data_IF_550099909601
#
_entry.id   IF_550099909601
#
_cell.length_a   1.000
_cell.length_b   1.000
_cell.length_c   1.000
_cell.angle_alpha   90.00
_cell.angle_beta   90.00
_cell.angle_gamma   90.00
#
_symmetry.space_group_name_H-M   'P 1'
#
loop_
_entity.id
_entity.type
_entity.pdbx_description
1 polymer ?
#
# COMPACT_ATOMS: atom_id res chain seq x y z
N UNK A 1 7.47 16.66 15.14
CA UNK A 1 5.98 17.00 15.02
C UNK A 1 5.53 18.12 14.71
N UNK A 2 6.02 19.04 13.84
CA UNK A 2 6.19 20.21 13.38
C UNK A 2 4.06 20.70 13.37
N UNK A 3 3.51 19.89 12.92
CA UNK A 3 2.17 20.03 13.09
C UNK A 3 1.24 20.25 14.11
N UNK A 4 1.33 19.47 15.26
CA UNK A 4 0.87 18.93 16.33
C UNK A 4 0.25 18.08 16.12
N UNK A 5 -0.15 17.05 14.78
CA UNK A 5 -0.46 15.77 14.61
C UNK A 5 0.42 14.54 15.73
N UNK A 6 -0.42 13.79 15.91
CA UNK A 6 0.05 12.75 16.00
C UNK A 6 -0.44 11.34 15.17
N UNK A 7 1.24 10.60 14.81
CA UNK A 7 0.59 9.75 14.14
C UNK A 7 0.33 8.50 15.00
N UNK A 8 -0.66 7.51 14.51
CA UNK A 8 -1.23 6.57 15.31
C UNK A 8 -0.74 4.75 14.86
N UNK A 9 -0.71 4.91 13.46
CA UNK A 9 0.05 3.59 12.49
C UNK A 9 0.41 4.04 11.52
N UNK A 10 1.26 3.17 10.30
CA UNK A 10 1.69 2.81 9.17
C UNK A 10 0.13 2.25 8.49
N UNK A 11 0.32 2.58 7.41
CA UNK A 11 -0.52 1.97 6.28
C UNK A 11 0.44 2.16 5.05
N UNK A 12 0.41 0.46 4.87
CA UNK A 12 1.07 -0.24 3.59
C UNK A 12 0.11 -0.20 2.39
N UNK A 13 0.75 0.11 1.28
CA UNK A 13 -0.35 -0.37 -0.17
C UNK A 13 0.39 -1.60 -0.88
N UNK A 14 1.91 -1.54 -0.83
CA UNK A 14 2.37 -2.91 -1.76
C UNK A 14 3.37 -3.12 -1.09
N UNK A 15 4.04 -4.00 -1.17
CA UNK A 15 5.56 -5.03 -0.54
C UNK A 15 7.08 -4.42 -1.35
N UNK A 16 7.10 -3.10 -2.15
CA UNK A 16 7.49 -2.72 -3.39
C UNK A 16 8.65 -1.53 -2.15
N UNK A 17 10.23 -1.85 -1.91
CA UNK A 17 11.08 -1.37 -1.28
C UNK A 17 11.16 0.13 -1.27
N UNK A 18 10.33 1.16 -2.26
CA UNK A 18 10.30 2.31 -1.99
C UNK A 18 9.08 2.61 -1.37
N UNK A 19 7.88 1.95 -1.13
CA UNK A 19 7.02 2.39 -0.09
C UNK A 19 6.85 1.46 1.00
N UNK A 20 7.81 0.63 1.78
CA UNK A 20 7.67 -0.24 2.61
C UNK A 20 8.96 -0.23 3.17
N UNK A 21 10.16 0.01 2.91
CA UNK A 21 11.57 -0.69 3.02
C UNK A 21 11.97 -0.13 4.53
N UNK A 22 11.22 0.66 4.67
CA UNK A 22 12.03 1.42 6.41
C UNK A 22 10.39 1.13 6.92
N UNK A 23 8.98 0.53 6.76
CA UNK A 23 8.17 0.38 7.73
C UNK A 23 8.80 0.30 8.80
N UNK A 24 9.09 -0.86 9.30
CA UNK A 24 9.53 -2.16 10.31
C UNK A 24 10.14 -0.93 11.30
N UNK A 25 11.18 -0.40 10.57
CA UNK A 25 12.43 0.44 11.42
C UNK A 25 11.65 1.67 11.90
N UNK A 26 10.41 2.48 10.86
CA UNK A 26 9.84 3.62 11.61
C UNK A 26 8.91 3.20 12.47
N UNK A 27 8.12 2.19 12.39
CA UNK A 27 6.88 1.75 13.21
C UNK A 27 7.78 1.39 14.78
N UNK A 28 9.00 0.69 14.84
CA UNK A 28 9.29 0.51 15.85
C UNK A 28 9.57 2.24 16.88
N UNK A 29 10.57 3.37 15.67
CA UNK A 29 10.38 3.73 15.93
C UNK A 29 9.55 5.01 16.81
N UNK A 30 8.19 5.08 16.65
CA UNK A 30 7.15 5.69 16.81
C UNK A 30 6.65 5.02 17.84
N UNK A 31 6.50 3.55 17.90
CA UNK A 31 5.92 2.54 18.61
C UNK A 31 3.98 2.64 18.24
N UNK A 32 4.46 2.66 16.85
CA UNK A 32 2.55 2.31 16.24
C UNK A 32 2.75 0.95 15.36
N UNK A 33 1.34 0.73 15.07
CA UNK A 33 1.46 -0.72 14.41
C UNK A 33 1.63 -0.57 12.90
N UNK A 34 1.72 -1.41 12.35
CA UNK A 34 1.65 -1.61 10.39
C UNK A 34 0.47 -2.03 10.22
N UNK A 35 -0.77 -1.71 9.42
CA UNK A 35 -1.53 -2.30 8.52
C UNK A 35 -1.44 -2.50 7.18
N UNK A 36 -1.32 -3.27 6.49
CA UNK A 36 -1.13 -3.66 5.21
C UNK A 36 -0.07 -4.17 4.94
N UNK A 37 0.31 -5.04 4.04
CA UNK A 37 -0.58 -4.65 2.83
C UNK A 37 -1.42 -6.21 2.42
N UNK A 38 -1.90 -7.10 1.55
CA UNK A 38 -2.56 -7.89 1.46
C UNK A 38 -1.49 -8.88 1.69
N UNK A 39 -1.70 -10.55 2.26
CA UNK A 39 -0.80 -11.47 2.20
C UNK A 39 -0.24 -11.69 1.19
N UNK A 40 -0.54 -11.56 -0.24
CA UNK A 40 0.27 -12.02 -1.03
C UNK A 40 1.75 -11.31 -1.39
N UNK A 41 1.90 -10.14 -1.06
CA UNK A 41 2.76 -9.09 -1.21
C UNK A 41 3.70 -9.90 0.03
N UNK A 42 4.06 -10.76 0.72
CA UNK A 42 4.87 -11.15 1.97
C UNK A 42 6.36 -11.13 1.17
N UNK A 43 6.28 -11.69 0.67
CA UNK A 43 7.93 -12.18 -0.31
C UNK A 43 8.14 -10.93 -0.93
N UNK A 44 7.23 -9.87 -1.53
CA UNK A 44 7.84 -8.58 -1.55
C UNK A 44 9.11 -7.86 -0.56
N UNK A 45 8.10 -8.10 0.87
CA UNK A 45 8.82 -7.63 2.17
C UNK A 45 9.92 -8.50 2.46
N UNK A 46 9.60 -9.80 2.51
CA UNK A 46 10.57 -10.55 3.11
C UNK A 46 12.08 -10.00 1.36
N UNK A 47 12.11 -9.85 0.56
CA UNK A 47 13.01 -9.24 -0.20
C UNK A 47 13.56 -7.73 0.08
N UNK A 48 12.96 -7.03 1.08
CA UNK A 48 13.68 -5.92 1.49
C UNK A 48 14.70 -5.65 1.75
N UNK A 49 15.57 -6.78 2.97
CA UNK A 49 17.05 -6.20 3.21
C UNK A 49 18.10 -6.19 2.17
N UNK A 50 17.69 -7.29 0.63
CA UNK A 50 18.35 -7.50 -0.17
C UNK A 50 18.41 -6.39 -1.23
N UNK A 51 16.82 -6.15 -1.55
CA UNK A 51 16.43 -5.30 -2.54
C UNK A 51 16.98 -3.45 -1.66
N UNK A 52 17.39 -3.66 -0.79
CA UNK A 52 18.30 -2.21 0.23
C UNK A 52 19.29 -2.14 -0.05
N UNK A 53 20.04 -3.19 -0.09
CA UNK A 53 21.47 -3.41 -0.58
C UNK A 53 22.11 -2.63 -2.09
N UNK A 54 20.74 -3.56 -3.26
CA UNK A 54 20.54 -3.15 -4.28
C UNK A 54 20.67 -2.16 -4.64
N UNK A 55 19.86 -1.41 -4.03
CA UNK A 55 19.12 -0.30 -4.48
C UNK A 55 20.10 1.03 -3.73
N UNK A 56 20.54 1.35 -2.45
CA UNK A 56 21.25 1.89 -2.01
C UNK A 56 20.26 2.51 -0.84
N UNK A 57 19.26 2.04 -0.18
CA UNK A 57 18.10 1.78 0.64
C UNK A 57 19.20 1.46 2.13
N UNK A 58 20.14 2.06 2.38
CA UNK A 58 20.46 1.44 3.75
C UNK A 58 20.14 0.89 4.99
N UNK A 59 19.41 0.56 5.96
CA UNK A 59 18.48 -0.29 6.60
C UNK A 59 17.16 -0.47 6.25
N UNK A 60 16.96 -1.18 5.40
CA UNK A 60 15.64 -1.58 4.80
C UNK A 60 15.18 -3.14 5.21
N UNK A 61 14.55 -3.13 5.97
CA UNK A 61 14.29 -4.53 6.63
C UNK A 61 12.85 -5.31 6.08
N UNK A 62 12.80 -6.70 6.55
CA UNK A 62 11.77 -7.17 6.46
C UNK A 62 10.84 -6.60 7.67
N UNK A 63 9.57 -7.24 7.87
CA UNK A 63 8.94 -6.84 8.41
C UNK A 63 7.49 -7.72 8.49
N UNK A 64 6.72 -7.84 9.74
CA UNK A 64 5.16 -8.44 9.46
C UNK A 64 4.31 -7.59 10.32
N UNK A 65 3.70 -7.10 9.37
CA UNK A 65 2.35 -6.32 9.84
C UNK A 65 1.63 -6.44 10.58
N UNK A 66 1.47 -5.66 11.77
CA UNK A 66 0.34 -5.83 13.02
C UNK A 66 -0.99 -6.78 12.36
N UNK A 67 -1.42 -6.17 11.01
CA UNK A 67 -2.41 -6.78 10.60
C UNK A 67 -2.37 -6.42 8.97
N UNK A 68 -2.80 -7.80 8.10
CA UNK A 68 -2.82 -7.87 6.77
C UNK A 68 -4.21 -7.74 6.41
N UNK A 69 -4.08 -6.84 5.07
CA UNK A 69 -5.65 -6.43 4.58
C UNK A 69 -5.77 -7.27 3.28
N UNK A 70 -7.37 -7.50 3.47
CA UNK A 70 -7.93 -8.15 2.25
C UNK A 70 -8.89 -7.29 2.01
N UNK A 71 -9.48 -7.88 0.68
CA UNK A 71 -10.49 -6.49 -0.30
C UNK A 71 -12.06 -6.76 0.98
N UNK A 72 -12.52 -5.41 0.94
CA UNK A 72 -13.51 -5.08 1.67
C UNK A 72 -13.44 -4.51 2.99
N UNK A 73 -11.54 -5.14 3.76
CA UNK A 73 -11.73 -4.67 5.27
C UNK A 73 -11.61 -3.22 4.99
N UNK A 74 -11.91 -2.84 6.34
CA UNK A 74 -11.76 -0.98 6.65
C UNK A 74 -10.59 -0.91 8.05
N UNK A 75 -9.71 0.48 7.44
CA UNK A 75 -8.88 0.31 8.42
C UNK A 75 -9.31 2.25 9.09
N UNK A 76 -9.06 2.27 10.28
CA UNK A 76 -9.30 3.55 10.95
C UNK A 76 -8.13 4.54 11.01
N UNK A 77 -8.49 5.90 11.01
CA UNK A 77 -7.62 6.25 11.49
C UNK A 77 -8.27 7.73 12.20
N UNK A 78 -7.80 7.80 13.50
CA UNK A 78 -8.78 9.01 14.17
C UNK A 78 -10.26 8.21 14.07
N UNK A 79 -10.86 9.29 13.64
CA UNK A 79 -12.34 9.18 13.42
C UNK A 79 -13.04 9.01 11.85
N UNK A 80 -11.60 9.18 11.19
CA UNK A 80 -11.71 8.54 9.79
C UNK A 80 -11.66 6.81 9.54
N UNK A 81 -12.54 6.60 8.64
CA UNK A 81 -12.75 5.19 8.39
C UNK A 81 -12.39 4.81 6.73
N UNK A 82 -11.33 4.27 6.29
CA UNK A 82 -11.14 3.85 4.71
C UNK A 82 -11.26 2.50 4.72
N UNK A 83 -11.66 2.55 3.58
CA UNK A 83 -12.37 1.41 2.69
C UNK A 83 -10.76 0.52 2.26
N UNK A 84 -10.77 -0.30 2.14
CA UNK A 84 -9.20 -1.40 1.34
C UNK A 84 -10.41 -2.26 0.05
N UNK A 85 -9.56 -2.00 -0.75
CA UNK A 85 -9.97 -2.42 -1.93
C UNK A 85 -8.23 -3.39 -2.56
N UNK A 86 -8.53 -4.87 -2.82
CA UNK A 86 -7.64 -5.44 -3.42
C UNK A 86 -7.30 -4.97 -4.63
N UNK A 87 -5.87 -4.81 -5.35
CA UNK A 87 -6.50 -4.37 -6.75
C UNK A 87 -4.75 -4.97 -7.04
N UNK A 88 -4.46 -6.45 -7.22
CA UNK A 88 -3.51 -6.66 -7.89
C UNK A 88 -3.27 -6.52 -9.17
N UNK A 89 -1.92 -6.80 -9.70
CA UNK A 89 -1.13 -6.44 -10.84
C UNK A 89 -0.14 -5.82 -10.76
N UNK A 90 0.30 -4.81 -10.23
CA UNK A 90 1.38 -4.31 -10.49
C UNK A 90 2.40 -5.06 -9.44
N UNK A 91 1.71 -5.31 -8.21
CA UNK A 91 2.11 -6.45 -7.29
C UNK A 91 1.02 -7.73 -6.95
N UNK A 92 0.71 -8.42 -6.03
CA UNK A 92 0.35 -9.74 -6.16
C UNK A 92 -0.69 -8.85 -5.11
N UNK A 93 -0.20 -8.51 -4.45
CA UNK A 93 -0.62 -8.31 -2.68
C UNK A 93 -0.98 -6.45 -2.45
N UNK A 94 -0.78 -5.74 -3.90
CA UNK A 94 -1.68 -4.40 -3.46
C UNK A 94 -2.51 -4.24 -3.05
N UNK A 95 -2.76 -2.93 -1.99
CA UNK A 95 -4.07 -2.72 -1.91
C UNK A 95 -3.83 -0.90 -1.93
N UNK A 96 -5.44 -0.21 -1.60
CA UNK A 96 -5.63 0.81 -2.34
C UNK A 96 -6.73 1.11 -0.78
N UNK A 97 -6.28 2.36 -0.74
CA UNK A 97 -7.32 3.01 0.29
C UNK A 97 -8.48 4.21 0.24
N UNK A 98 -9.44 4.16 0.47
CA UNK A 98 -10.57 5.10 0.01
C UNK A 98 -11.42 5.47 1.03
N UNK A 99 -11.31 6.93 1.15
CA UNK A 99 -12.19 7.67 1.61
C UNK A 99 -12.89 8.02 1.70
N UNK A 100 -14.36 7.25 1.39
CA UNK A 100 -15.72 8.37 0.39
C UNK A 100 -16.46 9.46 0.76
N UNK A 101 -16.00 10.07 2.02
CA UNK A 101 -16.78 11.30 2.27
C UNK A 101 -15.84 12.38 1.55
N UNK A 102 -14.75 12.51 1.81
CA UNK A 102 -13.85 13.01 1.35
C UNK A 102 -13.46 12.94 -0.37
N UNK A 103 -13.68 11.57 -0.74
CA UNK A 103 -13.78 11.40 -2.41
C UNK A 103 -11.93 11.09 -2.64
N UNK A 104 -11.55 10.86 -1.75
CA UNK A 104 -9.78 10.47 -1.47
C UNK A 104 -9.48 9.19 -1.86
N UNK A 105 -8.88 8.65 -2.93
CA UNK A 105 -8.00 7.78 -2.89
C UNK A 105 -6.75 7.47 -2.92
N UNK A 106 -5.88 6.65 -1.43
CA UNK A 106 -4.58 6.19 -2.13
C UNK A 106 -3.98 5.02 -2.94
N UNK A 107 -4.06 5.72 -3.75
CA UNK A 107 -3.77 3.89 -5.04
C UNK A 107 -2.34 3.64 -5.13
N UNK A 108 -1.06 4.15 -4.82
CA UNK A 108 -0.03 3.53 -4.54
C UNK A 108 -0.01 3.21 -6.14
N UNK A 109 1.20 2.30 -6.52
CA UNK A 109 1.35 2.15 -7.90
C UNK A 109 0.03 1.68 -9.06
N UNK A 110 -0.79 1.54 -8.58
CA UNK A 110 -1.76 0.69 -9.72
C UNK A 110 -2.24 2.24 -10.26
N UNK A 111 -2.85 3.28 -10.47
CA UNK A 111 -3.34 4.24 -11.34
C UNK A 111 -2.38 5.74 -10.97
N UNK A 112 -1.73 6.40 -12.10
CA UNK A 112 -1.50 7.56 -12.17
C UNK A 112 -2.35 8.56 -13.13
N UNK A 113 -1.87 9.73 -12.97
CA UNK A 113 -2.36 10.83 -13.99
C UNK A 113 -1.38 10.20 -15.25
N UNK A 114 -2.14 9.72 -16.05
CA UNK A 114 -1.85 9.66 -18.02
C UNK A 114 -1.47 7.67 -17.98
N UNK A 115 -1.11 7.53 -16.87
CA UNK A 115 -0.39 5.80 -16.90
C UNK A 115 -0.71 4.60 -16.02
N UNK A 116 -0.97 3.66 -15.55
CA UNK A 116 -0.63 3.04 -14.91
C UNK A 116 0.74 2.23 -14.47
N UNK A 117 0.41 1.33 -12.82
CA UNK A 117 1.88 0.83 -12.96
C UNK A 117 2.03 -0.10 -13.53
N UNK A 118 3.29 -0.47 -13.40
CA UNK A 118 4.40 -1.63 -14.35
C UNK A 118 3.57 -2.69 -13.98
N UNK A 119 3.54 -3.74 -14.92
CA UNK A 119 3.14 -5.43 -14.76
C UNK A 119 4.42 -6.17 -14.40
N UNK A 120 5.68 -5.97 -14.89
CA UNK A 120 6.45 -6.92 -15.36
C UNK A 120 7.39 -7.39 -14.38
N UNK A 121 7.09 -6.81 -13.23
CA UNK A 121 7.76 -7.51 -11.66
C UNK A 121 7.48 -9.09 -11.87
N UNK A 122 8.36 -9.52 -10.89
CA UNK A 122 7.60 -11.18 -10.51
C UNK A 122 6.36 -11.00 -9.46
N UNK A 123 5.71 -12.06 -10.44
CA UNK A 123 4.21 -12.20 -10.07
C UNK A 123 3.19 -10.73 -10.66
N UNK A 124 3.87 -10.08 -10.84
CA UNK A 124 2.32 -9.19 -12.05
C UNK A 124 1.93 -9.42 -12.78
N UNK A 125 0.93 -9.10 -12.99
CA UNK A 125 -0.11 -9.52 -14.32
C UNK A 125 -0.81 -7.91 -14.79
N UNK A 126 -0.70 -7.89 -15.74
CA UNK A 126 -1.23 -7.09 -16.72
C UNK A 126 -2.67 -7.03 -16.28
N UNK A 127 -3.76 -8.19 -17.11
CA UNK A 127 -4.91 -8.35 -16.90
C UNK A 127 -5.63 -8.06 -15.44
N UNK A 128 -5.06 -8.86 -14.69
CA UNK A 128 -4.96 -8.32 -12.72
C UNK A 128 -5.36 -6.79 -12.78
N UNK A 129 -4.46 -5.71 -12.64
CA UNK A 129 -4.39 -4.75 -12.79
C UNK A 129 -5.33 -3.74 -13.65
N UNK A 130 -5.82 -4.40 -14.92
CA UNK A 130 -6.79 -3.90 -15.78
C UNK A 130 -8.18 -3.85 -15.00
N UNK A 131 -8.30 -5.09 -14.73
CA UNK A 131 -9.46 -5.37 -13.99
C UNK A 131 -10.06 -5.08 -12.86
N UNK A 132 -8.66 -4.46 -11.81
CA UNK A 132 -8.51 -3.85 -10.47
C UNK A 132 -9.32 -2.63 -10.86
N UNK A 133 -8.95 -1.42 -11.88
CA UNK A 133 -9.02 -0.78 -12.21
C UNK A 133 -10.41 -0.18 -12.74
N UNK A 134 -10.56 -0.98 -13.41
CA UNK A 134 -12.13 -1.19 -14.37
C UNK A 134 -13.22 -1.51 -13.04
N UNK A 135 -13.00 -1.69 -12.69
CA UNK A 135 -14.23 -2.62 -11.61
C UNK A 135 -14.28 -2.34 -9.85
N UNK A 136 -12.91 -1.74 -9.58
CA UNK A 136 -12.83 -1.18 -8.39
C UNK A 136 -12.49 0.56 -8.18
N UNK A 137 -11.45 0.78 -9.14
CA UNK A 137 -11.13 2.38 -8.98
C UNK A 137 -12.35 2.82 -9.84
N UNK A 138 -12.31 2.85 -10.98
CA UNK A 138 -13.51 3.44 -11.86
C UNK A 138 -14.70 3.72 -11.78
N UNK A 139 -15.25 2.78 -10.78
CA UNK A 139 -16.71 3.13 -9.71
C UNK A 139 -16.77 3.73 -8.54
N UNK A 140 -15.49 4.27 -8.16
CA UNK A 140 -15.45 5.46 -7.18
C UNK A 140 -15.60 6.78 -7.60
N UNK A 141 -15.87 7.10 -9.08
CA UNK A 141 -16.53 8.08 -9.74
C UNK A 141 -15.27 9.05 -9.91
N UNK A 142 -15.66 10.19 -11.05
CA UNK A 142 -14.46 10.84 -11.69
C UNK A 142 -14.16 11.88 -10.83
N UNK A 143 -15.35 12.16 -9.63
CA UNK A 143 -14.72 13.61 -8.62
C UNK A 143 -13.90 12.98 -7.40
N UNK A 144 -13.15 11.45 -7.58
CA UNK A 144 -12.07 11.21 -6.56
C UNK A 144 -10.97 11.38 -6.80
N UNK A 145 -10.39 12.37 -6.17
CA UNK A 145 -8.78 12.66 -6.36
C UNK A 145 -7.86 11.87 -5.57
#
# INVERSE_FOLDING_TARGET
QQHGVTIEKLLVTHGHIDHCGLAGVLAKRLGVPIEGPHPDDKFWIDMNPGQGAAYGVPGAEAFTPDRWLHDGDQVTVGDLVLDVYHCPGHTPGHVVFHHAPSRLAIVGDVLFQGSIGRTDFPRGNHQDLITAITTKLWPLGNETA
#
